data_IF_577003393001
#
_entry.id   IF_577003393001
#
_cell.length_a   1.000
_cell.length_b   1.000
_cell.length_c   1.000
_cell.angle_alpha   90.00
_cell.angle_beta   90.00
_cell.angle_gamma   90.00
#
_symmetry.space_group_name_H-M   'P 1'
#
loop_
_entity.id
_entity.type
_entity.pdbx_description
1 polymer ?
#
# COMPACT_ATOMS: atom_id res chain seq x y z
N UNK A 1 32.86 13.88 16.74
CA UNK A 1 32.49 12.78 17.26
C UNK A 1 30.62 12.94 17.38
N UNK A 2 30.31 11.81 18.35
CA UNK A 2 28.45 11.98 18.12
C UNK A 2 28.46 12.45 19.75
N UNK A 3 27.30 13.34 19.76
CA UNK A 3 27.46 13.46 21.09
C UNK A 3 25.25 13.41 21.52
N UNK A 4 25.55 13.07 22.80
CA UNK A 4 23.95 12.63 22.81
C UNK A 4 22.69 14.20 22.61
N UNK A 5 21.76 14.29 22.36
CA UNK A 5 20.71 15.10 21.97
C UNK A 5 19.16 14.96 22.51
N UNK A 6 19.16 13.79 23.26
CA UNK A 6 18.07 13.70 24.06
C UNK A 6 18.08 12.57 25.25
N UNK A 7 17.75 12.20 26.12
CA UNK A 7 17.84 11.30 27.19
C UNK A 7 16.48 10.84 27.57
N UNK A 8 16.73 9.94 28.35
CA UNK A 8 15.37 9.34 29.64
C UNK A 8 15.74 9.13 30.47
N UNK A 9 15.04 8.81 31.72
CA UNK A 9 15.92 8.30 32.97
C UNK A 9 16.44 7.03 32.87
N UNK A 10 15.64 5.91 31.75
CA UNK A 10 15.96 4.32 31.48
C UNK A 10 17.10 4.62 30.01
N UNK A 11 17.16 5.95 29.46
CA UNK A 11 17.76 5.47 27.47
C UNK A 11 18.97 6.75 28.07
N UNK A 12 19.68 6.68 27.95
CA UNK A 12 21.00 7.71 27.98
C UNK A 12 21.08 8.67 26.90
N UNK A 13 21.21 7.71 25.96
CA UNK A 13 21.38 7.71 24.52
C UNK A 13 20.02 7.69 23.82
N UNK A 14 18.51 8.56 23.72
CA UNK A 14 17.39 8.27 23.38
C UNK A 14 17.86 8.84 21.40
N UNK A 15 18.71 9.99 22.17
CA UNK A 15 18.72 11.04 20.00
C UNK A 15 20.17 11.22 20.46
N UNK A 16 20.96 11.66 19.25
CA UNK A 16 22.60 11.78 19.27
C UNK A 16 22.54 12.07 18.11
N UNK A 17 23.01 13.20 17.59
CA UNK A 17 24.01 14.08 16.50
C UNK A 17 25.21 13.86 16.26
N UNK A 18 25.37 14.08 14.93
CA UNK A 18 26.82 14.68 14.49
C UNK A 18 26.81 15.98 13.53
N UNK A 19 26.47 16.91 13.92
CA UNK A 19 26.51 17.65 12.85
C UNK A 19 27.42 18.10 11.80
N UNK A 20 28.62 17.96 11.94
CA UNK A 20 29.79 18.18 10.83
C UNK A 20 29.30 16.69 9.87
N UNK A 21 28.75 15.83 10.06
CA UNK A 21 28.27 14.80 9.40
C UNK A 21 26.88 14.79 8.67
N UNK A 22 26.24 15.59 9.00
CA UNK A 22 24.86 15.98 8.99
C UNK A 22 24.15 14.63 9.42
N UNK A 23 24.56 14.46 10.59
CA UNK A 23 23.52 13.07 11.10
C UNK A 23 23.11 13.19 12.28
N UNK A 24 21.15 13.09 12.33
CA UNK A 24 20.69 13.10 13.67
C UNK A 24 19.68 11.80 13.94
N UNK A 25 19.97 10.94 14.59
CA UNK A 25 19.53 9.44 15.53
C UNK A 25 18.86 10.19 16.56
N UNK A 26 17.33 9.07 16.28
CA UNK A 26 16.65 8.92 17.39
C UNK A 26 16.49 7.52 17.65
N UNK A 27 16.05 6.73 18.72
CA UNK A 27 15.90 5.58 19.04
C UNK A 27 14.11 5.14 18.91
N UNK A 28 13.44 6.17 19.01
CA UNK A 28 11.91 5.96 19.58
C UNK A 28 11.87 6.42 17.91
N UNK A 29 9.97 5.90 18.09
CA UNK A 29 9.46 7.19 16.89
C UNK A 29 8.71 8.11 16.88
N UNK A 30 9.22 9.20 16.38
CA UNK A 30 8.32 11.04 16.65
C UNK A 30 7.26 10.78 15.72
N UNK A 31 7.02 9.87 14.70
CA UNK A 31 5.50 9.87 13.68
C UNK A 31 4.78 9.43 14.28
N UNK A 32 4.44 8.74 15.66
CA UNK A 32 3.50 8.15 15.90
C UNK A 32 2.81 8.60 17.45
N UNK A 33 1.42 8.84 17.46
CA UNK A 33 0.88 9.83 18.79
C UNK A 33 0.93 9.79 19.88
N UNK A 34 1.73 8.85 19.95
CA UNK A 34 2.47 8.42 21.70
C UNK A 34 3.78 9.77 21.75
N UNK A 35 4.36 10.18 20.48
CA UNK A 35 5.29 11.19 20.82
C UNK A 35 4.65 12.00 20.68
N UNK A 36 4.00 13.27 22.25
CA UNK A 36 3.53 14.25 22.20
C UNK A 36 4.36 15.81 21.02
N UNK A 37 5.20 15.75 20.90
CA UNK A 37 6.39 16.36 20.48
C UNK A 37 6.78 16.17 19.00
N UNK A 38 6.23 14.97 18.54
CA UNK A 38 6.88 13.81 17.25
C UNK A 38 6.79 15.37 16.01
N UNK A 39 5.82 15.57 15.84
CA UNK A 39 5.23 16.21 14.78
C UNK A 39 6.21 17.39 14.62
N UNK A 40 6.75 17.49 15.58
CA UNK A 40 7.54 19.45 15.81
C UNK A 40 8.86 18.74 15.89
N UNK A 41 9.59 17.87 16.37
CA UNK A 41 10.79 17.20 15.67
C UNK A 41 10.85 17.12 14.51
N UNK A 42 10.14 16.43 14.02
CA UNK A 42 9.97 15.92 12.50
C UNK A 42 10.03 17.42 11.45
N UNK A 43 9.53 17.89 11.94
CA UNK A 43 9.84 19.81 11.40
C UNK A 43 11.08 20.72 11.54
N UNK A 44 11.15 20.33 12.88
CA UNK A 44 12.93 20.81 13.22
C UNK A 44 13.83 19.98 11.77
N UNK A 45 13.54 18.79 11.78
CA UNK A 45 14.68 18.09 10.94
C UNK A 45 14.36 18.18 9.74
N UNK A 46 13.03 17.76 9.48
CA UNK A 46 13.37 18.54 7.82
C UNK A 46 12.79 19.75 7.20
N UNK A 47 12.44 20.72 7.94
CA UNK A 47 11.96 22.11 7.12
C UNK A 47 13.53 23.07 7.37
N UNK A 48 13.60 23.01 9.05
CA UNK A 48 14.91 23.73 9.45
C UNK A 48 16.05 23.18 9.91
N UNK A 49 16.74 22.17 9.40
CA UNK A 49 17.78 21.32 9.20
C UNK A 49 18.17 20.65 7.57
N UNK A 50 17.10 20.50 7.11
CA UNK A 50 17.27 20.34 5.65
C UNK A 50 17.00 21.04 4.60
N UNK A 51 16.41 21.90 5.34
CA UNK A 51 16.04 22.86 4.32
C UNK A 51 14.73 22.58 3.40
N UNK A 52 13.78 21.82 3.65
CA UNK A 52 12.99 21.24 2.75
C UNK A 52 11.78 21.72 2.25
N UNK A 53 11.25 21.94 1.41
CA UNK A 53 10.14 22.90 1.00
C UNK A 53 8.99 22.81 1.30
N UNK A 54 8.05 23.21 1.68
CA UNK A 54 6.52 22.81 1.98
C UNK A 54 5.31 22.82 0.96
N UNK A 55 6.04 21.95 -0.59
CA UNK A 55 5.33 22.48 -1.58
C UNK A 55 4.16 20.95 -1.82
N UNK A 56 4.94 20.01 -1.33
CA UNK A 56 3.95 19.01 -0.85
C UNK A 56 2.54 18.84 -0.39
N UNK A 57 1.49 18.73 -1.05
CA UNK A 57 0.18 18.58 -0.78
C UNK A 57 -0.38 17.08 -1.28
N UNK A 58 -1.44 16.16 -0.32
CA UNK A 58 -2.05 15.09 -0.79
C UNK A 58 -2.79 15.56 -2.12
N UNK A 59 -3.65 16.92 -2.33
CA UNK A 59 -3.96 16.76 -3.76
C UNK A 59 -2.79 17.40 -4.76
N UNK A 60 -2.12 18.10 -4.56
CA UNK A 60 -1.25 18.27 -5.82
C UNK A 60 -0.14 17.19 -6.14
N UNK A 61 0.19 16.00 -5.46
CA UNK A 61 0.11 14.65 -5.24
C UNK A 61 -0.52 14.00 -6.18
N UNK A 62 -1.62 13.77 -5.47
CA UNK A 62 -2.48 13.26 -6.83
C UNK A 62 -3.17 13.81 -8.37
N UNK A 63 -2.66 14.88 -8.01
CA UNK A 63 -3.26 15.74 -9.79
C UNK A 63 -1.41 15.27 -10.49
N UNK A 64 -0.44 15.64 -9.91
CA UNK A 64 0.86 14.89 -10.36
C UNK A 64 0.91 13.27 -10.64
N UNK A 65 0.53 12.44 -10.14
CA UNK A 65 0.34 11.49 -10.20
C UNK A 65 -0.33 10.97 -11.35
N UNK A 66 -1.71 11.51 -11.39
CA UNK A 66 -2.51 10.86 -12.20
C UNK A 66 -2.20 10.88 -13.48
N UNK A 67 -1.36 12.49 -13.84
CA UNK A 67 -0.52 13.07 -15.13
C UNK A 67 0.38 12.15 -15.14
N UNK A 68 1.22 11.43 -14.55
CA UNK A 68 2.36 10.84 -14.85
C UNK A 68 1.89 9.67 -15.06
N UNK A 69 1.16 9.03 -14.77
CA UNK A 69 0.09 7.46 -14.84
C UNK A 69 -0.52 7.93 -16.51
N UNK A 70 -1.15 8.85 -16.75
CA UNK A 70 -1.58 9.24 -18.19
C UNK A 70 -0.83 9.44 -19.40
N UNK A 71 0.74 9.82 -18.61
CA UNK A 71 1.93 10.13 -19.80
C UNK A 71 2.50 8.84 -20.17
N UNK A 72 2.32 8.04 -18.91
CA UNK A 72 3.12 6.54 -19.02
C UNK A 72 2.47 5.12 -19.52
N UNK A 73 1.09 5.33 -19.40
CA UNK A 73 -0.20 4.16 -19.96
C UNK A 73 -0.24 4.48 -21.40
N UNK A 74 -0.52 5.99 -21.09
CA UNK A 74 -1.01 6.28 -22.55
C UNK A 74 -2.66 5.78 -22.65
N UNK A 75 -2.85 5.03 -23.86
CA UNK A 75 -3.83 4.35 -24.34
C UNK A 75 -3.75 2.68 -23.66
N UNK A 76 -3.25 2.32 -23.01
CA UNK A 76 -2.76 0.83 -23.08
C UNK A 76 -3.90 0.61 -21.91
N UNK A 77 -4.14 -0.77 -21.64
CA UNK A 77 -5.30 -1.78 -21.28
C UNK A 77 -4.38 -1.71 -19.33
N UNK A 78 -4.56 -1.57 -18.15
CA UNK A 78 -4.25 -2.32 -17.41
C UNK A 78 -5.14 -3.17 -16.34
N UNK A 79 -4.71 -4.02 -15.66
CA UNK A 79 -5.40 -4.75 -14.72
C UNK A 79 -4.87 -4.95 -13.84
N UNK A 80 -5.39 -4.68 -12.92
CA UNK A 80 -5.05 -4.56 -10.90
C UNK A 80 -5.60 -5.51 -10.14
N UNK A 81 -4.71 -6.46 -9.72
CA UNK A 81 -5.36 -7.30 -8.45
C UNK A 81 -6.17 -6.53 -6.88
N UNK A 82 -7.21 -6.44 -6.59
CA UNK A 82 -7.85 -5.50 -5.38
C UNK A 82 -7.37 -6.86 -4.38
N UNK A 83 -6.95 -6.32 -2.68
CA UNK A 83 -6.59 -6.88 -2.05
C UNK A 83 -8.09 -6.20 -1.08
N UNK A 84 -9.08 -5.42 -1.34
CA UNK A 84 -10.20 -4.80 -0.34
C UNK A 84 -8.95 -4.23 0.67
N UNK A 85 -7.91 -3.85 0.54
CA UNK A 85 -7.23 -3.06 1.58
C UNK A 85 -6.64 -1.34 0.91
N UNK A 86 -6.60 -0.54 1.72
CA UNK A 86 -6.33 0.50 1.70
C UNK A 86 -5.63 1.11 0.25
N UNK A 87 -4.51 0.53 0.79
CA UNK A 87 -3.60 0.88 -0.49
C UNK A 87 -4.04 0.11 -2.39
N UNK A 88 -4.37 -0.98 -2.26
CA UNK A 88 -5.08 -1.36 -3.90
C UNK A 88 -6.37 -0.95 -4.27
N UNK A 89 -7.02 0.45 -3.26
CA UNK A 89 -7.65 0.48 -3.16
C UNK A 89 -7.50 2.37 -3.80
N UNK A 90 -6.43 3.02 -3.14
CA UNK A 90 -5.62 3.89 -3.81
C UNK A 90 -5.30 3.82 -4.80
N UNK A 91 -4.71 2.54 -5.06
CA UNK A 91 -4.18 2.28 -6.55
C UNK A 91 -4.77 2.31 -7.66
N UNK A 92 -5.88 1.50 -7.41
CA UNK A 92 -7.42 1.61 -8.21
C UNK A 92 -7.50 3.08 -8.37
N UNK A 93 -7.92 3.81 -7.96
CA UNK A 93 -8.80 5.05 -7.40
C UNK A 93 -7.91 6.01 -8.73
N UNK A 94 -6.33 6.19 -8.59
CA UNK A 94 -5.41 6.76 -8.97
C UNK A 94 -5.61 6.48 -10.87
N UNK A 95 -5.72 4.88 -10.90
CA UNK A 95 -5.56 4.20 -12.03
C UNK A 95 -6.63 4.82 -12.83
N UNK A 96 -8.12 4.53 -12.32
CA UNK A 96 -9.27 5.32 -12.78
C UNK A 96 -9.25 6.11 -13.44
N UNK A 97 -8.59 7.24 -12.21
CA UNK A 97 -8.65 8.40 -12.94
C UNK A 97 -7.77 8.87 -14.24
N UNK A 98 -7.08 8.15 -14.35
CA UNK A 98 -5.53 8.57 -15.34
C UNK A 98 -6.13 7.68 -16.69
N UNK A 99 -6.65 6.74 -16.63
CA UNK A 99 -7.09 5.76 -17.76
C UNK A 99 -8.34 5.51 -17.96
N UNK A 100 -9.10 5.94 -16.78
CA UNK A 100 -10.69 5.57 -17.12
C UNK A 100 -11.49 4.11 -16.83
N UNK A 101 -11.61 3.44 -18.24
CA UNK A 101 -12.40 2.40 -18.89
C UNK A 101 -11.39 1.24 -19.07
N UNK A 102 -9.71 2.25 -19.28
CA UNK A 102 -8.73 1.04 -19.78
C UNK A 102 -8.30 0.30 -18.60
N UNK A 103 -8.67 0.59 -17.16
CA UNK A 103 -8.39 -0.37 -16.38
C UNK A 103 -9.26 -0.98 -16.73
N UNK A 104 -9.11 -2.30 -16.07
CA UNK A 104 -10.01 -3.62 -15.16
C UNK A 104 -9.44 -4.34 -13.88
N UNK A 105 -9.86 -4.40 -12.79
CA UNK A 105 -9.77 -4.74 -11.13
C UNK A 105 -10.16 -6.03 -11.43
N UNK A 106 -9.34 -7.00 -10.53
CA UNK A 106 -9.38 -8.45 -10.13
C UNK A 106 -9.89 -8.37 -9.09
N UNK A 107 -10.94 -9.14 -8.30
CA UNK A 107 -10.92 -9.06 -6.57
C UNK A 107 -11.46 -10.53 -6.65
N UNK A 108 -10.07 -11.17 -5.99
CA UNK A 108 -10.29 -12.77 -5.85
C UNK A 108 -11.11 -13.45 -4.70
N UNK A 109 -12.02 -13.95 -4.33
CA UNK A 109 -12.51 -14.69 -2.96
C UNK A 109 -12.02 -16.47 -3.00
N UNK A 110 -10.73 -16.10 -1.56
CA UNK A 110 -9.93 -17.51 -2.20
C UNK A 110 -10.94 -18.29 -0.11
N UNK A 111 -11.64 -17.97 -0.02
CA UNK A 111 -12.50 -18.90 0.84
C UNK A 111 -12.22 -18.18 2.18
N UNK A 112 -11.24 -17.80 2.55
CA UNK A 112 -11.09 -17.32 3.91
C UNK A 112 -10.93 -15.72 3.91
N UNK A 113 -12.01 -15.13 3.19
CA UNK A 113 -12.39 -13.87 3.71
C UNK A 113 -13.29 -13.55 4.55
N UNK A 114 -13.07 -12.01 5.45
CA UNK A 114 -14.34 -11.98 6.68
C UNK A 114 -15.76 -12.31 6.57
N UNK A 115 -16.50 -12.92 6.94
CA UNK A 115 -17.45 -12.61 7.24
C UNK A 115 -18.62 -11.76 5.89
N UNK A 116 -18.91 -12.06 4.71
CA UNK A 116 -19.32 -10.93 3.99
C UNK A 116 -18.78 -9.64 3.37
N UNK A 117 -17.63 -9.97 3.22
CA UNK A 117 -15.82 -9.20 3.28
C UNK A 117 -16.27 -9.10 1.38
N UNK A 118 -16.41 -10.28 0.25
CA UNK A 118 -16.33 -9.88 -0.65
C UNK A 118 -17.82 -8.65 -1.16
N UNK A 119 -19.00 -9.37 -0.85
CA UNK A 119 -20.17 -8.39 -1.37
C UNK A 119 -19.58 -6.90 -0.78
N UNK A 120 -19.55 -7.15 0.34
CA UNK A 120 -18.98 -5.40 0.84
C UNK A 120 -17.92 -4.77 -0.17
N UNK A 121 -17.06 -5.14 -0.72
CA UNK A 121 -15.90 -4.73 -1.10
C UNK A 121 -16.33 -4.64 -2.66
N UNK A 122 -16.79 -5.35 -3.18
CA UNK A 122 -17.72 -5.22 -4.30
C UNK A 122 -18.66 -3.99 -4.43
N UNK A 123 -19.46 -4.00 -3.75
CA UNK A 123 -20.47 -2.75 -3.76
C UNK A 123 -19.53 -1.80 -3.43
N UNK A 124 -18.91 -1.40 -2.45
CA UNK A 124 -18.10 0.03 -2.47
C UNK A 124 -16.63 0.41 -3.55
N UNK A 125 -16.54 -0.99 -4.37
CA UNK A 125 -15.99 -0.57 -5.85
C UNK A 125 -16.61 -0.13 -7.06
N UNK A 126 -17.83 -0.56 -7.14
CA UNK A 126 -19.06 0.01 -7.59
C UNK A 126 -19.19 1.35 -7.27
N UNK A 127 -19.76 1.61 -6.12
CA UNK A 127 -20.12 2.94 -6.08
C UNK A 127 -18.93 4.00 -6.42
N UNK A 128 -17.47 3.41 -6.59
CA UNK A 128 -16.45 4.14 -7.52
C UNK A 128 -16.23 4.20 -8.96
N UNK A 129 -17.34 3.71 -9.39
CA UNK A 129 -17.45 3.74 -10.81
C UNK A 129 -15.98 2.60 -11.46
N UNK A 130 -15.52 1.68 -10.94
CA UNK A 130 -14.39 1.01 -11.01
C UNK A 130 -15.21 -0.43 -11.90
N UNK A 131 -14.43 -0.78 -13.03
CA UNK A 131 -14.88 -1.92 -13.86
C UNK A 131 -13.85 -3.34 -12.80
N UNK A 132 -14.84 -4.02 -11.89
CA UNK A 132 -14.24 -4.69 -11.44
C UNK A 132 -15.09 -6.07 -11.42
N UNK A 133 -13.93 -7.26 -11.38
CA UNK A 133 -14.13 -8.45 -12.04
C UNK A 133 -13.69 -9.58 -10.32
N UNK A 134 -15.07 -9.66 -9.52
CA UNK A 134 -15.15 -10.73 -8.60
C UNK A 134 -15.11 -11.96 -8.86
N UNK A 135 -14.08 -12.80 -8.63
CA UNK A 135 -13.42 -14.15 -8.86
C UNK A 135 -14.00 -14.94 -7.59
N UNK A 136 -14.97 -16.25 -7.32
CA UNK A 136 -14.92 -16.89 -6.30
C UNK A 136 -13.87 -18.41 -6.95
N UNK A 137 -12.60 -18.61 -6.26
CA UNK A 137 -11.59 -19.21 -6.22
C UNK A 137 -11.58 -20.17 -4.90
N UNK A 138 -12.46 -20.24 -4.13
CA UNK A 138 -12.38 -20.75 -2.59
C UNK A 138 -12.23 -22.23 -2.68
N UNK A 139 -12.96 -23.13 -4.05
CA UNK A 139 -12.78 -24.26 -3.79
C UNK A 139 -11.21 -24.92 -4.21
N UNK A 140 -10.51 -24.04 -5.35
CA UNK A 140 -9.42 -23.94 -5.53
C UNK A 140 -8.47 -23.86 -4.37
N UNK A 141 -8.49 -23.13 -3.66
CA UNK A 141 -7.48 -22.11 -2.25
C UNK A 141 -8.21 -23.66 -1.19
N UNK A 142 -9.45 -24.05 -1.13
CA UNK A 142 -9.47 -25.51 -0.06
C UNK A 142 -8.94 -26.37 -0.10
N UNK A 143 -9.20 -26.92 -1.01
CA UNK A 143 -8.45 -28.45 -2.09
C UNK A 143 -7.03 -28.01 -2.11
N UNK A 144 -6.01 -27.44 -2.13
CA UNK A 144 -4.35 -27.22 -2.87
C UNK A 144 -3.90 -26.50 -0.93
N UNK A 145 -4.98 -26.59 -0.15
CA UNK A 145 -4.64 -26.54 1.56
C UNK A 145 -5.22 -27.70 1.91
N UNK A 146 -5.84 -28.48 1.46
CA UNK A 146 -5.85 -29.35 2.21
C UNK A 146 -4.18 -30.35 2.82
N UNK A 147 -5.11 -30.57 4.16
CA UNK A 147 -3.83 -31.53 5.00
C UNK A 147 -2.37 -30.82 4.99
N UNK A 148 -2.29 -29.75 4.54
CA UNK A 148 -1.13 -28.36 5.00
C UNK A 148 -1.34 -28.15 6.34
N UNK A 149 -0.25 -28.37 7.08
CA UNK A 149 0.04 -27.75 8.77
C UNK A 149 0.69 -26.55 8.63
N UNK A 150 1.98 -26.75 8.09
CA UNK A 150 3.51 -26.01 8.04
C UNK A 150 2.75 -24.48 7.16
N UNK A 151 3.13 -23.51 8.10
CA UNK A 151 2.53 -22.36 7.70
C UNK A 151 3.38 -21.54 6.61
N UNK A 152 4.63 -22.11 6.21
CA UNK A 152 5.35 -21.27 5.18
C UNK A 152 4.79 -21.57 3.76
N UNK A 153 4.55 -23.17 4.34
CA UNK A 153 4.13 -23.82 3.25
C UNK A 153 2.44 -23.97 2.25
N UNK A 154 2.10 -23.26 3.34
CA UNK A 154 0.81 -22.40 3.38
C UNK A 154 0.85 -20.69 2.34
N UNK A 155 1.88 -20.17 2.88
CA UNK A 155 2.15 -19.29 2.29
C UNK A 155 2.57 -19.06 1.17
N UNK A 156 3.09 -19.80 0.77
CA UNK A 156 3.62 -20.48 -0.59
C UNK A 156 2.74 -21.03 -1.69
N UNK A 157 1.58 -21.83 -1.67
CA UNK A 157 0.20 -22.23 -1.58
C UNK A 157 -0.52 -20.68 -2.03
N UNK A 158 -0.81 -20.18 -1.17
CA UNK A 158 -1.40 -19.18 -1.26
C UNK A 158 -1.32 -18.50 -2.87
N UNK A 159 -0.17 -18.19 -2.27
CA UNK A 159 0.40 -16.84 -3.29
C UNK A 159 0.45 -17.52 -4.60
N UNK A 160 1.35 -18.79 -4.57
CA UNK A 160 0.66 -19.15 -5.93
C UNK A 160 -0.36 -19.65 -6.76
N UNK A 161 -1.44 -19.57 -5.78
CA UNK A 161 -2.92 -20.30 -6.53
C UNK A 161 -3.29 -18.59 -6.62
N UNK A 162 -3.09 -17.60 -5.94
CA UNK A 162 -3.54 -16.17 -6.52
C UNK A 162 -2.77 -15.69 -7.60
N UNK A 163 -1.62 -16.02 -8.26
CA UNK A 163 -1.46 -15.57 -9.24
C UNK A 163 -1.60 -16.58 -10.22
N UNK A 164 -1.93 -17.59 -10.50
CA UNK A 164 -2.41 -18.47 -11.08
C UNK A 164 -3.68 -18.46 -11.58
N UNK A 165 -5.21 -17.82 -10.61
CA UNK A 165 -6.17 -17.16 -10.60
C UNK A 165 -5.94 -15.91 -11.31
N UNK A 166 -5.16 -14.96 -10.91
CA UNK A 166 -5.45 -13.80 -11.05
C UNK A 166 -4.86 -13.78 -12.83
N UNK A 167 -3.71 -14.39 -13.54
CA UNK A 167 -3.06 -14.50 -14.71
C UNK A 167 -4.13 -15.68 -15.67
N UNK A 168 -4.73 -16.52 -14.91
CA UNK A 168 -5.69 -17.15 -16.11
C UNK A 168 -7.26 -16.03 -16.24
N UNK A 169 -7.97 -15.02 -15.32
CA UNK A 169 -8.80 -13.90 -15.65
C UNK A 169 -8.30 -13.29 -16.63
N UNK A 170 -7.16 -12.62 -16.25
CA UNK A 170 -6.66 -11.59 -17.23
C UNK A 170 -6.49 -11.65 -18.72
N UNK A 171 -6.12 -13.41 -18.70
CA UNK A 171 -5.57 -13.67 -20.44
C UNK A 171 -7.27 -13.41 -20.72
N UNK A 172 -8.48 -13.95 -20.24
CA UNK A 172 -9.79 -13.60 -20.53
C UNK A 172 -10.26 -12.41 -21.10
N UNK A 173 -9.22 -11.08 -20.72
CA UNK A 173 -9.78 -10.28 -20.69
C UNK A 173 -8.82 -9.24 -21.68
N UNK A 174 -7.47 -9.91 -22.18
CA UNK A 174 -6.79 -9.40 -23.13
C UNK A 174 -7.12 -9.79 -24.45
N UNK A 175 -7.64 -11.30 -24.84
CA UNK A 175 -8.58 -12.13 -25.82
C UNK A 175 -9.92 -11.12 -26.11
#
# INVERSE_FOLDING_TARGET
DFHVIGSTEDVKNAAFANEDKRVWCVQFHPEVYHTVQGTQLLKNFVVDICGSRQEWSPASFIDSTVKELQEEIGNDRVILGLSGGVDSSVCATLLHRAIGKNLTCIFVDHGMLRKNEFQKVMEAYKGLGLNVIGVDASEKFFKDLEGVTDPEKKRKIIGRDFVEVFNSEAQKITD
#
